data_IF_934684027497
#
_entry.id   IF_934684027497
#
_cell.length_a   1.000
_cell.length_b   1.000
_cell.length_c   1.000
_cell.angle_alpha   90.00
_cell.angle_beta   90.00
_cell.angle_gamma   90.00
#
_symmetry.space_group_name_H-M   'P 1'
#
loop_
_entity.id
_entity.type
_entity.pdbx_description
1 polymer ?
#
# COMPACT_ATOMS: atom_id res chain seq x y z
N UNK A 1 -22.82 -9.20 -9.50
CA UNK A 1 -21.49 -9.34 -8.88
C UNK A 1 -22.21 -9.46 -7.37
N UNK A 2 -22.27 -10.21 -6.76
CA UNK A 2 -22.40 -11.04 -5.66
C UNK A 2 -21.35 -9.42 -4.06
N UNK A 3 -22.31 -8.46 -3.59
CA UNK A 3 -22.11 -7.50 -3.01
C UNK A 3 -21.49 -8.03 -1.48
N UNK A 4 -20.52 -7.52 -1.03
CA UNK A 4 -20.02 -7.99 0.49
C UNK A 4 -20.49 -6.57 1.27
N UNK A 5 -21.20 -7.37 2.06
CA UNK A 5 -21.99 -6.77 3.50
C UNK A 5 -21.49 -7.42 4.78
N UNK A 6 -20.70 -7.39 5.21
CA UNK A 6 -20.07 -8.40 6.33
C UNK A 6 -20.55 -7.22 7.90
N UNK A 7 -21.33 -8.65 8.18
CA UNK A 7 -22.14 -7.92 9.67
C UNK A 7 -21.42 -8.77 10.67
N UNK A 8 -21.08 -8.59 11.75
CA UNK A 8 -20.37 -8.77 12.82
C UNK A 8 -19.31 -9.43 13.23
N UNK A 9 -18.40 -10.19 14.05
CA UNK A 9 -17.07 -10.98 14.01
C UNK A 9 -16.27 -11.02 13.30
N UNK A 10 -15.83 -11.28 12.43
CA UNK A 10 -15.54 -11.59 10.96
C UNK A 10 -13.88 -12.84 11.27
N UNK A 11 -13.72 -14.08 10.84
CA UNK A 11 -12.64 -15.17 11.25
C UNK A 11 -11.97 -14.84 9.98
N UNK A 12 -10.55 -15.38 10.35
CA UNK A 12 -9.53 -15.38 9.21
C UNK A 12 -10.03 -15.72 7.95
N UNK A 13 -11.06 -16.95 7.80
CA UNK A 13 -11.06 -17.78 6.62
C UNK A 13 -12.54 -16.76 6.16
N UNK A 14 -12.93 -16.22 6.67
CA UNK A 14 -14.20 -15.43 5.90
C UNK A 14 -13.58 -14.24 5.48
N UNK A 15 -12.64 -13.32 5.98
CA UNK A 15 -12.00 -12.65 5.87
C UNK A 15 -11.36 -12.68 4.26
N UNK A 16 -10.69 -13.66 4.72
CA UNK A 16 -9.83 -14.24 3.13
C UNK A 16 -10.86 -14.71 1.65
N UNK A 17 -12.20 -15.26 2.06
CA UNK A 17 -12.86 -15.37 1.37
C UNK A 17 -14.04 -14.44 0.55
N UNK A 18 -13.89 -12.95 1.70
CA UNK A 18 -14.24 -11.77 1.29
C UNK A 18 -13.61 -10.87 0.58
N UNK A 19 -12.34 -11.24 0.27
CA UNK A 19 -10.99 -11.04 -0.29
C UNK A 19 -11.41 -10.94 -1.86
N UNK A 20 -11.08 -12.37 -1.89
CA UNK A 20 -11.07 -12.24 -3.63
C UNK A 20 -12.90 -12.44 -4.14
N UNK A 21 -14.05 -12.33 -3.08
CA UNK A 21 -14.95 -12.35 -3.70
C UNK A 21 -15.34 -11.11 -3.98
N UNK A 22 -14.72 -10.29 -3.19
CA UNK A 22 -14.65 -8.55 -3.35
C UNK A 22 -13.80 -7.77 -4.37
N UNK A 23 -13.13 -9.12 -5.50
CA UNK A 23 -11.82 -8.69 -6.33
C UNK A 23 -11.65 -7.21 -6.80
N UNK A 24 -12.67 -6.75 -7.51
CA UNK A 24 -12.89 -5.29 -8.04
C UNK A 24 -14.58 -4.84 -7.59
N UNK A 25 -14.89 -5.42 -6.48
CA UNK A 25 -16.41 -4.22 -5.66
C UNK A 25 -15.60 -3.00 -5.14
N UNK A 26 -15.67 -2.02 -5.04
CA UNK A 26 -15.70 -0.82 -4.38
C UNK A 26 -16.71 -0.78 -3.65
N UNK A 27 -17.93 -1.03 -3.36
CA UNK A 27 -19.18 -0.29 -3.22
C UNK A 27 -19.44 -0.85 -1.57
N UNK A 28 -19.03 -2.40 -1.75
CA UNK A 28 -19.01 -3.12 -0.74
C UNK A 28 -19.12 -2.90 0.48
N UNK A 29 -18.92 -3.39 2.03
CA UNK A 29 -18.21 -2.85 3.19
C UNK A 29 -17.19 -3.71 3.76
N UNK A 30 -16.07 -3.35 4.43
CA UNK A 30 -15.24 -4.53 5.06
C UNK A 30 -15.11 -3.94 6.32
N UNK A 31 -15.22 -4.86 7.11
CA UNK A 31 -14.68 -4.84 8.40
C UNK A 31 -13.59 -4.64 9.10
N UNK A 32 -13.52 -3.91 10.02
CA UNK A 32 -12.04 -3.66 10.53
C UNK A 32 -11.27 -5.03 10.53
N UNK A 33 -11.41 -6.04 11.29
CA UNK A 33 -11.30 -7.12 11.32
C UNK A 33 -10.90 -7.96 9.99
N UNK A 34 -11.81 -7.87 9.44
CA UNK A 34 -11.69 -8.61 7.91
C UNK A 34 -10.59 -8.08 6.98
N UNK A 35 -10.70 -6.20 7.04
CA UNK A 35 -9.30 -5.69 6.68
C UNK A 35 -8.35 -6.01 7.40
N UNK A 36 -7.53 -6.28 8.19
CA UNK A 36 -6.71 -6.43 9.17
C UNK A 36 -6.03 -7.55 9.11
N UNK A 37 -7.26 -8.89 8.74
CA UNK A 37 -6.68 -10.38 8.69
C UNK A 37 -6.08 -10.32 7.22
N UNK A 38 -6.68 -9.64 6.13
CA UNK A 38 -6.14 -9.17 4.94
C UNK A 38 -4.59 -8.96 5.03
N UNK A 39 -4.38 -7.77 5.35
CA UNK A 39 -3.41 -7.10 5.71
C UNK A 39 -2.37 -7.76 6.34
N UNK A 40 -2.63 -8.69 7.01
CA UNK A 40 -1.52 -9.04 7.81
C UNK A 40 -1.14 -10.34 6.70
N UNK A 41 -2.03 -11.15 5.85
CA UNK A 41 -1.81 -11.83 5.29
C UNK A 41 -0.68 -11.27 3.66
N UNK A 42 -1.39 -10.42 3.67
CA UNK A 42 -0.76 -9.56 2.41
C UNK A 42 0.79 -8.87 2.82
N UNK A 43 1.15 -8.33 4.14
CA UNK A 43 2.48 -8.41 4.75
C UNK A 43 3.07 -9.62 4.46
N UNK A 44 2.80 -10.55 5.45
CA UNK A 44 3.66 -11.49 5.59
C UNK A 44 4.33 -12.43 4.03
N UNK A 45 3.12 -12.35 2.74
CA UNK A 45 3.63 -12.51 1.66
C UNK A 45 4.36 -11.68 1.30
N UNK A 46 4.71 -10.23 1.37
CA UNK A 46 5.04 -9.42 0.69
C UNK A 46 6.72 -9.36 1.68
N UNK A 47 6.67 -9.92 3.03
CA UNK A 47 8.22 -10.21 3.53
C UNK A 47 8.88 -11.13 3.53
N UNK A 48 7.91 -12.14 2.71
CA UNK A 48 8.65 -13.76 2.03
C UNK A 48 9.50 -13.13 0.92
N UNK A 49 8.65 -12.54 0.05
CA UNK A 49 9.01 -12.08 -1.53
C UNK A 49 10.27 -11.25 -1.36
N UNK A 50 10.12 -10.12 -0.29
CA UNK A 50 10.89 -9.28 0.05
C UNK A 50 12.73 -9.89 0.14
N UNK A 51 12.41 -11.16 1.46
CA UNK A 51 13.16 -11.77 1.70
C UNK A 51 14.07 -12.72 0.69
N UNK A 52 13.23 -13.58 0.11
CA UNK A 52 13.61 -14.03 -1.49
C UNK A 52 14.73 -13.27 -2.49
N UNK A 53 14.10 -11.99 -2.68
CA UNK A 53 14.76 -11.50 -3.24
C UNK A 53 16.02 -10.78 -2.79
N UNK A 54 16.27 -10.21 -2.07
CA UNK A 54 16.90 -9.90 -0.97
C UNK A 54 18.46 -10.84 -0.78
N UNK A 55 17.86 -11.82 -0.57
CA UNK A 55 18.74 -13.08 -0.24
C UNK A 55 19.07 -13.35 -1.59
N UNK A 56 18.73 -13.75 -2.65
CA UNK A 56 19.20 -14.36 -3.68
C UNK A 56 20.34 -12.67 -4.41
N UNK A 57 19.56 -11.69 -4.10
CA UNK A 57 20.45 -10.04 -4.75
C UNK A 57 22.00 -10.60 -3.94
N UNK A 58 21.99 -10.33 -2.54
CA UNK A 58 22.99 -10.39 -1.60
C UNK A 58 23.73 -11.54 -1.99
N UNK A 59 23.17 -12.78 -2.57
CA UNK A 59 24.36 -14.06 -2.78
C UNK A 59 24.76 -13.94 -4.05
N UNK A 60 24.28 -13.19 -5.03
CA UNK A 60 24.90 -12.78 -6.39
C UNK A 60 26.39 -11.60 -6.48
N UNK A 61 25.85 -10.54 -5.03
CA UNK A 61 26.68 -9.59 -5.12
C UNK A 61 28.36 -10.61 -4.51
N UNK A 62 28.00 -11.50 -3.49
CA UNK A 62 29.23 -12.44 -2.90
C UNK A 62 29.48 -13.12 -4.21
N UNK A 63 29.06 -13.71 -5.02
CA UNK A 63 29.48 -14.92 -6.24
C UNK A 63 30.07 -14.00 -7.33
N UNK A 64 29.87 -12.74 -7.39
CA UNK A 64 30.42 -12.10 -8.28
C UNK A 64 31.93 -11.68 -7.77
N UNK A 65 32.02 -11.74 -6.73
CA UNK A 65 33.83 -11.16 -5.76
C UNK A 65 34.42 -12.55 -5.57
N UNK A 66 33.72 -13.63 -5.24
CA UNK A 66 34.87 -14.95 -5.46
C UNK A 66 34.34 -15.71 -6.49
N UNK A 67 33.79 -15.79 -7.96
CA UNK A 67 33.34 -16.52 -9.16
C UNK A 67 33.38 -15.61 -10.10
N UNK A 68 34.09 -15.95 -11.04
CA UNK A 68 34.31 -15.20 -12.49
C UNK A 68 32.50 -15.12 -13.54
N UNK A 69 32.04 -16.13 -12.98
CA UNK A 69 30.05 -16.24 -13.67
C UNK A 69 29.33 -16.11 -12.75
N UNK A 70 28.99 -15.74 -12.45
CA UNK A 70 27.47 -15.78 -11.92
C UNK A 70 25.88 -16.19 -12.38
N UNK A 71 25.41 -16.87 -12.43
CA UNK A 71 24.43 -16.67 -13.75
C UNK A 71 23.05 -15.86 -12.63
N UNK A 72 22.82 -14.67 -13.12
CA UNK A 72 21.69 -13.74 -12.67
C UNK A 72 20.21 -14.65 -13.48
N UNK A 73 20.59 -15.39 -14.38
CA UNK A 73 19.48 -16.35 -14.58
C UNK A 73 18.65 -16.64 -13.73
N UNK A 74 18.88 -16.88 -12.29
CA UNK A 74 18.13 -17.86 -11.49
C UNK A 74 17.08 -16.79 -10.39
N UNK A 75 17.74 -15.21 -10.99
CA UNK A 75 16.78 -14.31 -9.76
C UNK A 75 15.39 -13.41 -11.24
N UNK A 76 15.68 -13.45 -12.02
CA UNK A 76 14.38 -13.29 -13.58
C UNK A 76 13.36 -14.12 -13.37
N UNK A 77 13.52 -14.99 -13.27
CA UNK A 77 12.14 -16.03 -12.91
C UNK A 77 11.09 -15.63 -11.55
N UNK A 78 11.90 -15.58 -10.83
CA UNK A 78 11.15 -15.57 -8.76
C UNK A 78 10.44 -13.46 -9.37
N UNK A 79 11.30 -12.51 -9.50
CA UNK A 79 11.46 -10.87 -10.60
C UNK A 79 9.84 -11.18 -10.78
N UNK A 80 9.48 -12.03 -12.03
CA UNK A 80 8.60 -12.14 -12.82
C UNK A 80 7.58 -12.68 -12.42
N UNK A 81 7.85 -13.50 -11.56
CA UNK A 81 6.60 -14.28 -10.65
C UNK A 81 5.74 -13.60 -9.82
N UNK A 82 6.46 -12.96 -8.56
CA UNK A 82 6.49 -11.56 -7.67
C UNK A 82 5.92 -10.72 -8.66
N UNK A 83 6.12 -10.38 -9.35
CA UNK A 83 5.27 -9.09 -10.43
C UNK A 83 4.05 -9.55 -10.97
N UNK A 84 3.54 -11.08 -11.36
CA UNK A 84 2.51 -11.10 -11.68
C UNK A 84 1.12 -11.52 -10.71
N UNK A 85 2.24 -12.23 -9.53
CA UNK A 85 1.31 -12.15 -8.58
C UNK A 85 0.93 -10.93 -7.81
N UNK A 86 1.95 -9.64 -7.67
CA UNK A 86 1.51 -8.15 -7.03
C UNK A 86 0.35 -7.68 -8.03
N UNK A 87 0.63 -8.22 -9.14
CA UNK A 87 -0.23 -6.80 -10.61
C UNK A 87 -1.82 -8.14 -9.94
N UNK A 88 -2.25 -9.41 -9.55
CA UNK A 88 -3.14 -9.67 -9.56
C UNK A 88 -3.92 -9.66 -8.09
N UNK A 89 -2.90 -9.20 -7.30
CA UNK A 89 -3.14 -8.94 -6.08
C UNK A 89 -3.20 -7.39 -5.97
N UNK A 90 -2.88 -6.58 -7.04
CA UNK A 90 -3.28 -5.01 -7.11
C UNK A 90 -4.83 -4.76 -6.99
N UNK A 91 -5.59 -4.88 -7.66
CA UNK A 91 -7.13 -4.58 -7.56
C UNK A 91 -7.81 -5.00 -6.35
N UNK A 92 -7.65 -6.46 -5.97
CA UNK A 92 -8.73 -6.47 -4.51
C UNK A 92 -7.64 -6.09 -3.53
N UNK A 93 -6.71 -5.61 -3.61
CA UNK A 93 -6.19 -4.48 -2.47
C UNK A 93 -6.35 -3.32 -2.24
N UNK A 94 -6.56 -2.64 -3.68
CA UNK A 94 -7.22 -1.37 -3.67
C UNK A 94 -8.56 -1.21 -3.46
N UNK A 95 -9.49 -2.50 -4.13
CA UNK A 95 -10.74 -2.49 -3.32
C UNK A 95 -11.08 -2.29 -2.00
N UNK A 96 -10.54 -3.61 -1.17
CA UNK A 96 -10.76 -3.39 0.61
C UNK A 96 -10.31 -2.42 0.23
N UNK A 97 -8.89 -1.36 0.29
CA UNK A 97 -8.55 -0.30 1.32
C UNK A 97 -9.44 0.75 0.82
N UNK A 98 -10.40 0.97 -0.67
CA UNK A 98 -11.35 2.08 -0.63
C UNK A 98 -12.64 1.62 -0.05
N UNK A 99 -12.89 0.32 0.06
CA UNK A 99 -14.00 0.19 1.30
C UNK A 99 -13.97 0.54 2.60
N UNK A 100 -12.58 0.77 3.27
CA UNK A 100 -12.20 0.70 4.69
C UNK A 100 -11.94 2.07 4.59
N UNK A 101 -11.64 2.97 3.76
CA UNK A 101 -11.64 4.53 3.83
C UNK A 101 -13.43 5.32 3.73
N UNK A 102 -13.87 4.51 2.72
CA UNK A 102 -15.01 4.91 2.28
C UNK A 102 -16.17 4.58 3.71
N UNK A 103 -15.55 3.25 4.41
CA UNK A 103 -16.26 3.10 5.53
C UNK A 103 -15.79 3.92 7.17
N UNK A 104 -14.78 4.90 7.05
CA UNK A 104 -14.62 5.57 8.30
C UNK A 104 -15.08 6.87 7.80
N UNK A 105 -15.65 7.14 6.98
CA UNK A 105 -16.43 8.55 6.78
C UNK A 105 -16.10 9.31 5.51
N UNK A 106 -15.09 8.71 4.84
CA UNK A 106 -14.73 9.87 3.72
C UNK A 106 -15.38 8.95 2.37
N UNK A 107 -15.32 10.13 1.49
CA UNK A 107 -15.94 10.38 -0.01
C UNK A 107 -15.06 9.56 -0.72
N UNK A 108 -15.65 8.93 -1.81
CA UNK A 108 -14.60 8.21 -2.68
C UNK A 108 -13.68 9.28 -3.87
N UNK A 109 -14.51 10.93 -4.00
CA UNK A 109 -13.73 11.64 -4.44
C UNK A 109 -12.39 11.98 -3.44
N UNK A 110 -12.53 12.06 -2.17
CA UNK A 110 -11.81 13.17 -1.28
C UNK A 110 -10.28 11.82 -1.13
N UNK A 111 -10.88 10.40 -1.29
CA UNK A 111 -9.74 9.31 -0.86
C UNK A 111 -8.94 9.64 -2.44
N UNK A 112 -9.41 9.77 -3.76
CA UNK A 112 -8.81 9.40 -4.38
C UNK A 112 -8.04 10.56 -4.66
N UNK A 113 -8.23 12.28 -4.20
CA UNK A 113 -6.81 13.28 -4.35
C UNK A 113 -5.90 12.95 -3.08
N UNK A 114 -6.48 12.49 -1.98
CA UNK A 114 -5.50 12.33 -1.23
C UNK A 114 -4.18 11.07 -1.94
N UNK A 115 -4.84 10.01 -2.41
CA UNK A 115 -4.04 9.05 -3.02
C UNK A 115 -3.43 9.40 -3.74
N UNK A 116 -3.47 10.65 -4.97
CA UNK A 116 -2.74 11.23 -6.01
C UNK A 116 -1.74 12.14 -5.47
N UNK A 117 -2.38 12.90 -4.32
CA UNK A 117 -1.09 13.57 -3.62
C UNK A 117 0.11 12.48 -3.12
N UNK A 118 -0.53 11.63 -2.57
CA UNK A 118 0.49 10.45 -1.80
C UNK A 118 1.49 10.19 -3.20
N UNK A 119 1.18 9.49 -4.39
CA UNK A 119 1.61 8.88 -5.40
C UNK A 119 2.97 10.23 -6.01
N UNK A 120 2.44 11.75 -6.13
CA UNK A 120 3.12 12.92 -6.56
C UNK A 120 4.25 13.23 -5.35
N UNK A 121 4.06 12.66 -4.21
CA UNK A 121 4.75 12.88 -3.12
C UNK A 121 6.16 12.07 -3.11
N UNK A 122 5.49 10.76 -3.72
CA UNK A 122 6.35 9.48 -3.33
C UNK A 122 7.37 9.60 -4.24
N UNK A 123 6.98 9.99 -5.71
CA UNK A 123 7.53 9.83 -6.54
C UNK A 123 8.49 11.27 -6.94
N UNK A 124 8.47 12.28 -6.23
CA UNK A 124 9.51 13.14 -6.38
C UNK A 124 10.38 12.71 -5.32
N UNK A 125 9.87 12.01 -3.96
CA UNK A 125 10.83 11.69 -3.53
C UNK A 125 12.17 11.09 -3.68
N UNK A 126 11.55 9.61 -4.36
CA UNK A 126 12.12 8.94 -5.34
C UNK A 126 13.34 9.18 -6.06
N UNK A 127 12.25 9.94 -6.87
CA UNK A 127 13.50 10.73 -7.84
C UNK A 127 14.53 12.06 -7.42
N UNK A 128 14.18 12.35 -6.05
CA UNK A 128 15.24 13.15 -5.42
C UNK A 128 16.15 12.14 -5.19
N UNK A 129 16.06 11.05 -4.82
CA UNK A 129 17.23 10.21 -4.06
C UNK A 129 17.81 9.44 -5.46
N UNK A 130 17.41 8.86 -6.08
CA UNK A 130 17.80 8.56 -7.61
C UNK A 130 18.89 9.43 -8.11
N UNK A 131 18.30 11.62 -8.09
CA UNK A 131 19.32 12.14 -8.50
C UNK A 131 20.39 12.61 -7.92
N UNK A 132 20.63 12.40 -6.56
CA UNK A 132 22.00 12.23 -6.03
C UNK A 132 22.58 11.42 -5.39
N UNK A 133 22.18 9.89 -5.76
CA UNK A 133 22.92 8.86 -6.28
C UNK A 133 24.39 8.82 -6.62
N UNK A 134 25.21 8.82 -6.22
CA UNK A 134 26.62 9.23 -6.78
C UNK A 134 27.36 8.10 -6.13
N UNK A 135 28.52 7.65 -6.69
CA UNK A 135 29.45 6.69 -6.08
C UNK A 135 30.37 7.69 -6.14
N UNK A 136 31.21 8.34 -5.31
CA UNK A 136 32.69 8.76 -5.03
C UNK A 136 34.24 7.55 -4.79
N UNK A 137 34.78 7.91 -6.26
CA UNK A 137 35.47 6.49 -6.41
C UNK A 137 36.82 6.91 -5.11
N UNK A 138 37.02 8.17 -5.04
CA UNK A 138 37.97 8.61 -3.94
C UNK A 138 37.48 8.21 -2.28
N UNK A 139 36.50 8.23 -1.92
CA UNK A 139 36.41 7.96 -0.93
C UNK A 139 35.74 6.58 -0.21
N UNK A 140 35.19 5.53 -1.71
CA UNK A 140 34.54 4.45 -1.63
C UNK A 140 33.51 4.73 -0.91
N UNK A 141 32.86 5.81 -1.01
CA UNK A 141 31.62 6.14 -0.60
C UNK A 141 30.20 6.45 -1.47
N UNK A 142 29.08 6.12 -0.97
CA UNK A 142 28.06 5.93 -1.80
C UNK A 142 27.16 7.37 -0.92
N UNK A 143 27.13 8.31 -1.75
CA UNK A 143 26.48 9.29 -1.39
C UNK A 143 24.97 9.59 -1.98
N UNK A 144 23.73 9.60 -0.79
CA UNK A 144 22.72 9.44 -1.31
C UNK A 144 21.40 10.23 -0.39
N UNK A 145 20.89 11.38 -0.67
CA UNK A 145 20.39 11.92 -0.31
C UNK A 145 18.72 12.18 -0.72
N UNK A 146 17.86 12.46 0.22
CA UNK A 146 16.57 12.62 -0.66
C UNK A 146 15.75 13.73 -0.33
N UNK A 147 14.83 14.46 -0.14
CA UNK A 147 14.41 15.64 0.03
C UNK A 147 13.47 15.31 1.51
N UNK A 148 14.08 15.79 2.64
CA UNK A 148 13.46 15.90 3.76
C UNK A 148 11.85 16.30 3.39
N UNK A 149 11.74 16.99 3.00
CA UNK A 149 10.39 17.89 2.92
C UNK A 149 9.41 17.04 2.16
N UNK A 150 9.32 15.88 1.28
CA UNK A 150 9.09 15.49 0.26
C UNK A 150 8.86 14.54 1.23
N UNK A 151 9.63 13.21 1.91
CA UNK A 151 10.16 12.41 3.07
C UNK A 151 8.63 12.56 3.80
N UNK A 152 8.79 14.06 4.63
CA UNK A 152 8.00 14.18 5.75
C UNK A 152 6.37 14.19 5.68
N UNK A 153 6.37 14.91 4.34
CA UNK A 153 4.72 14.90 3.63
C UNK A 153 4.31 13.57 3.49
N UNK A 154 5.19 12.46 2.50
CA UNK A 154 5.04 11.57 2.09
C UNK A 154 4.81 10.70 3.53
N UNK A 155 5.34 10.90 4.89
CA UNK A 155 5.18 9.98 5.97
C UNK A 155 3.60 10.58 6.62
N UNK A 156 3.49 11.84 6.60
CA UNK A 156 2.32 12.28 7.65
C UNK A 156 0.97 11.91 6.46
N UNK A 157 0.81 11.60 5.17
CA UNK A 157 -0.16 11.39 4.39
C UNK A 157 -0.49 9.95 4.44
N UNK A 158 0.79 9.24 4.93
CA UNK A 158 0.80 7.64 4.92
C UNK A 158 0.19 7.19 6.29
N UNK A 159 0.57 8.29 7.32
CA UNK A 159 0.28 7.93 9.10
C UNK A 159 -1.78 8.25 8.88
N UNK A 160 -1.85 9.17 7.79
CA UNK A 160 -3.28 9.85 8.08
C UNK A 160 -4.12 8.70 7.23
N UNK A 161 -3.20 8.00 6.16
CA UNK A 161 -3.73 6.85 5.58
C UNK A 161 -4.25 5.50 6.57
N UNK A 162 -3.19 5.08 7.55
CA UNK A 162 -3.29 4.12 7.99
C UNK A 162 -4.49 4.69 9.18
N UNK A 163 -4.23 5.64 9.64
CA UNK A 163 -5.44 5.83 10.99
C UNK A 163 -6.74 6.12 10.38
N UNK A 164 -7.02 6.08 9.01
CA UNK A 164 -8.03 5.86 8.51
C UNK A 164 -8.59 4.08 8.49
N UNK A 165 -7.71 3.78 8.64
CA UNK A 165 -7.98 1.75 8.82
C UNK A 165 -8.43 1.73 10.06
N UNK A 166 -7.80 2.04 10.87
CA UNK A 166 -8.15 1.93 12.35
C UNK A 166 -9.08 2.61 12.84
N UNK A 167 -9.70 3.80 12.09
CA UNK A 167 -10.76 3.88 12.80
C UNK A 167 -12.05 3.44 12.79
N UNK A 168 -12.62 3.89 13.44
CA UNK A 168 -13.92 3.50 13.74
C UNK A 168 -14.90 3.94 12.23
N UNK A 169 -16.29 2.75 12.02
CA UNK A 169 -16.73 3.56 11.09
C UNK A 169 -18.03 4.32 11.37
N UNK A 170 -17.46 5.03 10.49
CA UNK A 170 -18.49 6.61 9.89
C UNK A 170 -18.04 7.85 10.98
N UNK A 171 -16.98 7.75 11.61
CA UNK A 171 -16.04 8.34 12.49
C UNK A 171 -15.72 9.25 11.97
N UNK A 172 -15.25 9.76 10.99
CA UNK A 172 -15.24 11.05 10.05
C UNK A 172 -16.17 11.46 9.37
N UNK A 173 -17.07 11.84 9.44
CA UNK A 173 -18.61 11.89 9.03
C UNK A 173 -19.19 13.65 9.57
N UNK A 174 -18.99 14.48 9.19
CA UNK A 174 -19.44 15.64 9.17
C UNK A 174 -20.99 16.39 9.02
N UNK A 175 -20.97 17.20 10.26
CA UNK A 175 -22.11 18.00 10.26
C UNK A 175 -22.53 19.35 9.49
N UNK A 176 -21.12 19.32 9.10
CA UNK A 176 -21.23 20.84 8.34
C UNK A 176 -21.31 21.25 6.86
N UNK A 177 -22.44 21.78 6.40
CA UNK A 177 -22.52 22.32 4.56
C UNK A 177 -21.70 23.05 4.37
N UNK A 178 -20.38 23.04 4.66
CA UNK A 178 -19.33 23.45 4.00
C UNK A 178 -18.95 22.58 2.57
N UNK A 179 -18.74 22.79 1.47
CA UNK A 179 -18.45 22.25 0.30
C UNK A 179 -17.33 21.41 0.36
N UNK A 180 -16.48 22.07 0.81
CA UNK A 180 -14.63 21.27 0.98
C UNK A 180 -14.71 20.31 1.90
N UNK A 181 -15.74 20.21 3.03
CA UNK A 181 -15.53 19.41 3.78
C UNK A 181 -16.63 18.41 3.58
N UNK A 182 -17.43 18.75 2.83
CA UNK A 182 -18.55 17.93 2.06
C UNK A 182 -17.60 16.87 0.85
N UNK A 183 -16.71 17.48 0.57
CA UNK A 183 -15.61 16.92 -0.74
C UNK A 183 -15.09 15.52 -0.09
N UNK A 184 -14.43 16.25 1.27
CA UNK A 184 -13.60 14.75 1.41
C UNK A 184 -14.25 13.74 2.92
N UNK A 185 -15.51 14.20 3.68
CA UNK A 185 -16.20 13.60 4.37
C UNK A 185 -17.67 13.18 3.66
N UNK A 186 -18.27 12.49 4.15
CA UNK A 186 -19.77 12.08 4.60
C UNK A 186 -20.60 12.93 5.17
N UNK A 187 -21.71 13.44 4.83
CA UNK A 187 -22.71 13.57 6.03
C UNK A 187 -23.00 12.84 6.85
N UNK A 188 -22.78 13.25 8.02
CA UNK A 188 -23.36 12.59 9.16
C UNK A 188 -24.87 12.72 9.17
N UNK A 189 -25.79 11.20 8.32
CA UNK A 189 -27.01 11.31 8.68
C UNK A 189 -27.49 11.01 10.18
N UNK A 190 -28.53 11.93 10.52
CA UNK A 190 -29.01 12.09 11.83
C UNK A 190 -29.93 10.63 11.90
N UNK A 191 -29.75 9.86 12.92
CA UNK A 191 -31.47 8.89 12.76
C UNK A 191 -31.75 8.83 14.14
#
# INVERSE_FOLDING_TARGET
MVKIEEKGKVTFGQAFKDYFRGYVDFKGRTTRAGYWWMTLVLSILALIFYIAIVGKAVSAILAAEYFETYDFGNLLPLMLFALVLWLALLLPTWAMCVRRYRDAGMTGWGVLVLYLLSIACSYTQVFSVMSTFKYDVQTDTVITGGSPVFLFFTLVISLFFFLLTVLPTDKLTTTSQNSVLRFFFRYKEVK
#
